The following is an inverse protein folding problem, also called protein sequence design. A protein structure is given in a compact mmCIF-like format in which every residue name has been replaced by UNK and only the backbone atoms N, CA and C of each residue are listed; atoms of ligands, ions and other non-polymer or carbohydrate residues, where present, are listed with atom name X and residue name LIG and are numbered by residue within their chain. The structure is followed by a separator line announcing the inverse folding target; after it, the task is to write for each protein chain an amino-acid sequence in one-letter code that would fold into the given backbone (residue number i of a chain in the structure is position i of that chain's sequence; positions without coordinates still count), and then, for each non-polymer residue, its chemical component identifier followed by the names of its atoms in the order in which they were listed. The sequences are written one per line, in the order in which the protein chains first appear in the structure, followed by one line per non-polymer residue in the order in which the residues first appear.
data_IF_307587522981
#
_entry.id   IF_307587522981
#
_cell.length_a   1.000
_cell.length_b   1.000
_cell.length_c   1.000
_cell.angle_alpha   90.00
_cell.angle_beta   90.00
_cell.angle_gamma   90.00
#
_symmetry.space_group_name_H-M   'P 1'
#
loop_
_entity.id
_entity.type
_entity.pdbx_description
1 polymer ?
#
# COMPACT_ATOMS: atom_id res chain seq x y z
N UNK A 1 -2.81 -19.20 -18.19
CA UNK A 1 -4.27 -18.88 -18.60
C UNK A 1 -3.63 -17.35 -17.79
N UNK A 2 -3.29 -16.43 -18.20
CA UNK A 2 -3.33 -14.94 -17.73
C UNK A 2 -4.53 -14.15 -17.74
N UNK A 3 -5.22 -14.01 -16.63
CA UNK A 3 -6.59 -13.11 -16.49
C UNK A 3 -6.00 -12.29 -16.20
N UNK A 4 -6.55 -11.18 -17.48
CA UNK A 4 -6.20 -9.76 -17.88
C UNK A 4 -6.42 -9.09 -16.87
N UNK A 5 -5.78 -7.88 -16.09
CA UNK A 5 -5.62 -7.12 -15.15
C UNK A 5 -6.98 -6.24 -15.02
N UNK A 6 -8.05 -6.65 -14.34
CA UNK A 6 -9.56 -5.67 -14.09
C UNK A 6 -8.63 -4.85 -13.13
N UNK A 7 -9.19 -3.49 -13.55
CA UNK A 7 -8.76 -2.49 -12.18
C UNK A 7 -9.37 -3.08 -11.12
N UNK A 8 -9.85 -4.13 -10.76
CA UNK A 8 -9.84 -4.50 -9.34
C UNK A 8 -8.90 -5.76 -8.77
N UNK A 9 -7.58 -6.08 -9.78
CA UNK A 9 -6.66 -6.24 -9.70
C UNK A 9 -5.98 -5.77 -8.75
N UNK A 10 -6.10 -4.36 -8.63
CA UNK A 10 -4.58 -3.49 -7.81
C UNK A 10 -5.14 -3.14 -6.71
N UNK A 11 -5.98 -3.65 -5.97
CA UNK A 11 -6.98 -3.42 -5.00
C UNK A 11 -7.24 -4.83 -4.25
N UNK A 12 -6.38 -5.97 -4.62
CA UNK A 12 -6.57 -7.29 -3.96
C UNK A 12 -6.51 -7.44 -2.51
N UNK A 13 -6.49 -8.35 -1.87
CA UNK A 13 -7.07 -8.16 0.01
C UNK A 13 -6.14 -7.89 0.64
N UNK A 14 -4.73 -8.27 -0.03
CA UNK A 14 -3.28 -8.29 0.64
C UNK A 14 -2.56 -7.62 0.23
N UNK A 15 -3.18 -6.26 -1.15
CA UNK A 15 -2.45 -5.25 -1.47
C UNK A 15 -2.30 -4.22 0.05
N UNK A 16 -0.87 -3.74 -0.22
CA UNK A 16 -0.65 -2.50 1.01
C UNK A 16 -1.01 -1.27 0.61
N UNK A 17 -1.79 -0.25 1.38
CA UNK A 17 -1.97 0.91 1.16
C UNK A 17 -0.98 1.49 1.63
N UNK A 18 -0.68 2.79 1.25
CA UNK A 18 -0.10 4.16 2.39
C UNK A 18 -0.10 5.13 2.00
N UNK A 19 -0.25 6.70 2.74
CA UNK A 19 -0.19 7.18 2.80
C UNK A 19 0.77 7.83 1.53
N UNK A 20 0.49 8.78 0.77
CA UNK A 20 1.63 9.72 0.48
C UNK A 20 1.86 11.14 0.57
N UNK A 21 3.28 11.09 1.36
CA UNK A 21 3.42 12.31 2.30
C UNK A 21 3.43 13.42 1.81
N UNK A 22 3.80 13.51 0.46
CA UNK A 22 4.08 15.04 -0.65
C UNK A 22 2.67 15.50 -0.72
N UNK A 23 1.76 14.76 -0.88
CA UNK A 23 0.49 15.47 -0.89
C UNK A 23 -0.41 16.07 0.35
N UNK A 24 -0.44 17.61 0.14
CA UNK A 24 -1.63 17.53 1.15
C UNK A 24 -2.88 17.13 0.93
N UNK A 25 -3.50 16.70 2.11
CA UNK A 25 -5.07 16.43 2.24
C UNK A 25 -5.74 17.26 2.61
N UNK A 26 -6.76 17.93 1.61
CA UNK A 26 -8.10 18.92 1.57
C UNK A 26 -8.85 17.75 2.73
N UNK A 27 -8.99 17.82 3.71
CA UNK A 27 -10.08 17.36 4.91
C UNK A 27 -11.52 17.55 4.23
N UNK A 28 -12.11 18.74 3.88
CA UNK A 28 -12.92 19.40 3.40
C UNK A 28 -13.94 19.22 2.22
N UNK A 29 -13.23 18.16 1.21
CA UNK A 29 -13.23 17.81 0.03
C UNK A 29 -13.86 16.25 0.08
N UNK A 30 -13.66 15.48 1.15
CA UNK A 30 -13.58 14.25 1.44
C UNK A 30 -14.54 13.81 2.04
N UNK A 31 -15.05 12.67 2.03
CA UNK A 31 -16.11 11.41 3.26
C UNK A 31 -15.97 10.98 4.24
N UNK A 32 -17.07 11.03 5.15
CA UNK A 32 -16.29 11.06 6.52
C UNK A 32 -15.47 9.42 6.73
N UNK A 33 -15.82 8.52 5.19
CA UNK A 33 -15.32 7.49 5.51
C UNK A 33 -13.69 6.71 4.79
N UNK A 34 -13.51 8.31 3.15
CA UNK A 34 -12.07 8.41 3.20
C UNK A 34 -11.14 8.97 4.10
N UNK A 35 -11.79 10.00 4.91
CA UNK A 35 -11.43 10.37 6.51
C UNK A 35 -10.51 9.44 7.04
N UNK A 36 -11.73 8.59 7.46
CA UNK A 36 -10.95 7.35 8.36
C UNK A 36 -10.26 6.25 7.54
N UNK A 37 -9.74 5.98 6.37
CA UNK A 37 -9.37 5.33 5.72
C UNK A 37 -8.06 5.96 5.56
N UNK A 38 -7.50 7.43 5.67
CA UNK A 38 -6.53 7.94 5.58
C UNK A 38 -5.87 7.91 7.06
N UNK A 39 -7.00 8.45 7.81
CA UNK A 39 -6.34 8.27 9.21
C UNK A 39 -5.33 7.01 9.53
N UNK A 40 -6.45 5.94 9.17
CA UNK A 40 -5.54 4.64 9.63
C UNK A 40 -4.41 4.39 8.94
N UNK A 41 -4.56 4.32 7.22
CA UNK A 41 -2.93 4.72 6.56
C UNK A 41 -1.73 5.36 6.59
N UNK A 42 -2.25 6.56 7.64
CA UNK A 42 -1.15 7.51 8.32
C UNK A 42 -0.05 6.84 9.63
N UNK A 43 -0.81 5.18 9.89
CA UNK A 43 -0.30 5.07 10.60
C UNK A 43 1.10 4.04 10.63
N UNK A 44 0.76 3.57 8.90
CA UNK A 44 1.64 2.38 8.35
C UNK A 44 1.07 1.97 7.16
N UNK A 45 1.80 1.34 6.36
CA UNK A 45 1.26 0.24 5.37
C UNK A 45 0.20 -0.81 6.12
N UNK A 46 -0.95 -0.42 5.40
CA UNK A 46 -2.14 -1.32 6.09
C UNK A 46 -2.97 -2.01 4.55
N UNK A 47 -3.39 -3.23 4.95
CA UNK A 47 -3.94 -4.47 4.05
C UNK A 47 -5.50 -3.61 3.21
N UNK A 48 -5.50 -3.86 2.18
CA UNK A 48 -7.27 -3.85 1.91
C UNK A 48 -8.27 -3.82 2.79
N UNK A 49 -7.89 -5.72 2.98
CA UNK A 49 -8.66 -6.13 3.96
C UNK A 49 -8.88 -5.85 5.70
N UNK A 50 -7.66 -5.19 5.80
CA UNK A 50 -7.33 -4.83 7.56
C UNK A 50 -8.34 -3.01 7.29
N UNK A 51 -8.14 -2.41 6.58
CA UNK A 51 -9.12 -1.43 5.19
C UNK A 51 -10.75 -1.19 5.92
N UNK A 52 -10.79 -2.67 5.02
CA UNK A 52 -12.39 -3.06 4.93
C UNK A 52 -12.73 -3.39 6.10
N UNK A 53 -11.78 -4.33 6.88
CA UNK A 53 -12.55 -4.28 8.70
C UNK A 53 -12.31 -3.41 9.28
N UNK A 54 -11.81 -2.45 9.16
CA UNK A 54 -12.03 -1.52 9.58
C UNK A 54 -12.65 -0.10 10.09
N UNK A 55 -13.41 0.10 8.23
CA UNK A 55 -14.27 0.98 8.48
C UNK A 55 -15.98 -0.23 8.07
N UNK A 56 -15.74 -1.13 8.40
CA UNK A 56 -17.22 -2.06 8.11
C UNK A 56 -17.83 -1.89 7.10
N UNK A 57 -17.07 -1.83 5.62
CA UNK A 57 -18.12 -1.83 4.35
C UNK A 57 -17.86 -2.53 3.94
N UNK A 58 -18.32 -3.01 2.72
CA UNK A 58 -18.24 -3.84 1.33
C UNK A 58 -17.31 -3.85 0.62
N UNK A 59 -16.60 -4.68 0.45
CA UNK A 59 -15.28 -4.31 -0.08
C UNK A 59 -15.15 -4.24 -1.74
N UNK A 60 -16.45 -3.78 -2.40
CA UNK A 60 -16.61 -3.14 -3.27
C UNK A 60 -16.48 -2.00 -3.39
N UNK A 61 -17.42 -1.30 -1.86
CA UNK A 61 -17.83 0.10 -1.74
C UNK A 61 -16.00 0.73 -1.68
N UNK A 62 -14.77 -0.48 -0.70
CA UNK A 62 -13.69 0.43 0.12
C UNK A 62 -13.50 0.18 -1.62
N UNK A 63 -13.04 -0.82 -2.39
CA UNK A 63 -12.43 -0.66 -3.71
C UNK A 63 -12.59 0.85 -4.27
N UNK A 64 -13.51 1.38 -4.52
CA UNK A 64 -13.96 2.56 -4.91
C UNK A 64 -13.45 3.64 -4.24
N UNK A 65 -14.01 3.61 -3.04
CA UNK A 65 -13.06 4.53 -2.00
C UNK A 65 -11.87 4.80 -2.36
N UNK A 66 -11.45 3.63 -2.34
CA UNK A 66 -9.37 3.78 -2.61
C UNK A 66 -9.29 4.09 -4.12
N UNK A 67 -9.77 3.76 -5.18
CA UNK A 67 -10.06 4.38 -6.07
C UNK A 67 -9.57 5.86 -7.06
N UNK A 68 -11.10 6.19 -5.79
CA UNK A 68 -10.61 7.89 -5.71
C UNK A 68 -9.94 8.43 -4.76
N UNK A 69 -9.36 7.52 -4.28
CA UNK A 69 -8.02 8.70 -3.30
C UNK A 69 -6.52 7.98 -3.81
N UNK A 70 -6.69 6.70 -4.70
CA UNK A 70 -5.98 7.18 -5.87
C UNK A 70 -5.61 8.02 -6.86
N UNK A 71 -6.52 7.85 -7.24
CA UNK A 71 -6.77 8.91 -8.45
C UNK A 71 -6.44 10.70 -8.34
N UNK A 72 -6.64 10.68 -6.77
CA UNK A 72 -6.24 11.78 -6.52
C UNK A 72 -4.98 11.95 -5.47
N UNK A 73 -4.06 10.54 -5.94
CA UNK A 73 -2.87 10.44 -5.94
C UNK A 73 -2.75 10.70 -4.28
N UNK A 74 -3.90 10.31 -3.11
CA UNK A 74 -3.45 10.70 -2.03
C UNK A 74 -3.38 9.74 -1.01
N UNK A 75 -3.09 8.55 -1.80
CA UNK A 75 -2.46 6.99 -1.89
C UNK A 75 -1.59 6.74 -2.68
N UNK A 76 -0.77 5.58 -1.86
CA UNK A 76 -0.15 4.28 -3.10
C UNK A 76 -0.63 3.05 -2.86
N UNK A 77 -0.92 2.09 -3.55
CA UNK A 77 -1.16 0.60 -3.72
C UNK A 77 0.26 -0.10 -4.40
N UNK A 78 0.59 -1.30 -3.28
CA UNK A 78 1.40 -1.67 -3.42
C UNK A 78 1.30 -3.45 -3.22
N UNK A 79 2.02 -4.37 -4.14
CA UNK A 79 1.49 -5.63 -3.75
C UNK A 79 2.53 -5.73 -2.31
N UNK A 80 1.46 -7.13 -1.60
CA UNK A 80 2.31 -7.18 -0.37
C UNK A 80 4.09 -8.03 -0.68
N UNK A 81 4.91 -7.49 0.67
CA UNK A 81 6.08 -7.42 0.71
C UNK A 81 6.30 -8.84 0.49
N UNK A 82 6.93 -9.05 -0.90
CA UNK A 82 7.90 -10.39 -1.00
C UNK A 82 9.01 -10.38 -0.16
N UNK A 83 8.96 -11.35 0.78
CA UNK A 83 10.16 -12.00 1.44
C UNK A 83 11.23 -12.38 0.65
N UNK A 84 12.07 -11.21 0.12
CA UNK A 84 13.27 -11.75 -0.95
C UNK A 84 14.04 -12.38 0.32
N UNK A 85 14.48 -13.61 -0.82
CA UNK A 85 15.23 -14.98 0.23
C UNK A 85 16.70 -13.77 0.87
N UNK A 86 16.95 -13.95 1.86
CA UNK A 86 17.74 -13.16 2.50
C UNK A 86 19.72 -13.95 1.35
N UNK A 87 20.13 -13.04 1.17
CA UNK A 87 21.10 -13.13 0.39
C UNK A 87 22.37 -14.08 1.62
N UNK A 88 22.56 -15.14 1.20
CA UNK A 88 23.70 -15.88 1.78
C UNK A 88 24.74 -15.38 2.29
N UNK A 89 25.71 -15.72 3.85
CA UNK A 89 26.33 -15.04 4.01
C UNK A 89 27.40 -14.44 3.61
N UNK A 90 27.90 -14.82 2.38
CA UNK A 90 28.81 -14.90 2.10
C UNK A 90 28.79 -14.08 1.52
N UNK A 91 28.02 -13.79 0.33
CA UNK A 91 27.53 -12.45 -0.41
C UNK A 91 28.00 -11.09 0.38
N UNK A 92 27.46 -11.23 1.97
CA UNK A 92 27.10 -10.30 2.50
C UNK A 92 28.99 -10.14 3.37
N UNK A 93 29.84 -11.09 3.46
CA UNK A 93 30.94 -10.45 3.56
C UNK A 93 31.68 -10.14 2.75
N UNK A 94 31.61 -10.56 1.23
CA UNK A 94 32.23 -9.69 0.22
C UNK A 94 31.95 -8.36 0.34
N UNK A 95 30.74 -8.18 0.39
CA UNK A 95 30.15 -6.81 0.45
C UNK A 95 30.82 -5.77 0.98
N UNK A 96 30.96 -6.30 2.42
CA UNK A 96 31.49 -5.47 3.42
C UNK A 96 33.37 -5.53 3.38
N UNK A 97 33.69 -7.00 3.08
CA UNK A 97 35.13 -6.74 2.24
C UNK A 97 35.51 -5.76 1.27
N UNK A 98 34.64 -5.21 0.31
CA UNK A 98 34.51 -4.96 -0.66
C UNK A 98 34.49 -3.35 -0.08
N UNK A 99 33.87 -2.80 0.38
CA UNK A 99 33.86 -1.40 0.95
C UNK A 99 34.39 -1.06 1.88
N UNK A 100 35.36 -1.76 2.72
CA UNK A 100 36.97 -1.51 3.64
C UNK A 100 38.05 -1.30 2.76
N UNK A 101 38.09 -2.26 1.24
CA UNK A 101 39.20 -1.55 0.36
C UNK A 101 39.63 -0.72 -0.09
N UNK A 102 38.15 0.37 -0.06
CA UNK A 102 38.50 1.69 -0.48
C UNK A 102 38.86 2.52 0.45
#
# INVERSE_FOLDING_TARGET
MGRTRSSGDEFDLIAMVTVNPSKAVDESLLGPEQVRILAFARQGAISVADIASDVDLPLGVVRVLLGDLHDQGLISVRPPAQVAPLPSARILKEVINGLRAL
#
